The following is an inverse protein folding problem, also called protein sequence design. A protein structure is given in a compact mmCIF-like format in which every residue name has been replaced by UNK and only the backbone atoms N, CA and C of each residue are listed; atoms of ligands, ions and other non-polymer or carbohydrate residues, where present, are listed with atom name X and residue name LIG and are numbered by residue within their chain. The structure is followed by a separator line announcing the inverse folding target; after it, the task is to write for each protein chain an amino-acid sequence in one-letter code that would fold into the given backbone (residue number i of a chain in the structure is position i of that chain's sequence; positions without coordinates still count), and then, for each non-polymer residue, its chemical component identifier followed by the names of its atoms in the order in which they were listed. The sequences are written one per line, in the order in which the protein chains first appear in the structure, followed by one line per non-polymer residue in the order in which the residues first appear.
data_IF_529925737974
#
_entry.id   IF_529925737974
#
_cell.length_a   1.000
_cell.length_b   1.000
_cell.length_c   1.000
_cell.angle_alpha   90.00
_cell.angle_beta   90.00
_cell.angle_gamma   90.00
#
_symmetry.space_group_name_H-M   'P 1'
#
loop_
_entity.id
_entity.type
_entity.pdbx_description
1 polymer ?
#
# COMPACT_ATOMS: atom_id res chain seq x y z
N UNK A 1 17.66 9.17 11.06
CA UNK A 1 19.11 8.91 11.47
C UNK A 1 19.13 7.67 10.17
N UNK A 2 20.17 8.54 9.44
CA UNK A 2 20.83 7.33 8.16
C UNK A 2 21.10 5.82 8.79
N UNK A 3 21.84 5.22 8.17
CA UNK A 3 22.50 3.62 8.52
C UNK A 3 23.88 4.38 8.63
N UNK A 4 24.12 5.04 7.18
CA UNK A 4 25.88 5.37 7.69
C UNK A 4 25.99 6.47 8.93
N UNK A 5 24.92 7.36 9.53
CA UNK A 5 25.29 7.99 10.95
C UNK A 5 25.32 6.94 11.85
N UNK A 6 24.14 6.35 12.22
CA UNK A 6 24.08 5.46 13.33
C UNK A 6 25.15 4.14 13.07
N UNK A 7 25.66 4.07 11.94
CA UNK A 7 27.20 3.17 11.99
C UNK A 7 28.34 4.25 12.91
N UNK A 8 28.40 5.43 12.53
CA UNK A 8 28.96 6.21 13.24
C UNK A 8 29.58 6.25 14.50
N UNK A 9 28.10 6.67 14.92
CA UNK A 9 28.16 6.38 16.61
C UNK A 9 28.34 5.51 17.38
N UNK A 10 28.37 3.86 16.60
CA UNK A 10 28.26 2.41 17.21
C UNK A 10 29.67 1.81 16.52
N UNK A 11 30.48 2.47 15.97
CA UNK A 11 31.53 1.87 15.46
C UNK A 11 32.75 1.36 16.10
N UNK A 12 33.59 0.04 16.33
CA UNK A 12 34.57 0.07 16.72
C UNK A 12 35.90 0.07 15.74
N UNK A 13 36.67 1.00 16.09
CA UNK A 13 38.11 1.53 15.29
C UNK A 13 38.70 0.22 15.99
N UNK A 14 39.43 -0.67 14.52
CA UNK A 14 40.50 -1.99 14.41
C UNK A 14 41.40 -1.20 14.22
N UNK A 15 42.99 -2.04 15.00
CA UNK A 15 44.41 -1.46 14.93
C UNK A 15 44.61 -1.73 13.79
N UNK A 16 44.38 -1.94 12.21
CA UNK A 16 44.55 -1.79 11.42
C UNK A 16 43.83 -0.24 10.47
N UNK A 17 43.29 0.47 11.54
CA UNK A 17 42.93 1.71 11.08
C UNK A 17 40.93 1.61 10.27
N UNK A 18 40.64 0.48 10.37
CA UNK A 18 39.19 0.45 9.67
C UNK A 18 38.08 0.59 10.83
N UNK A 19 37.13 0.69 10.49
CA UNK A 19 35.99 1.25 11.35
C UNK A 19 35.00 0.02 11.20
N UNK A 20 35.20 -0.99 11.80
CA UNK A 20 33.79 -1.84 12.06
C UNK A 20 32.56 -1.64 13.17
N UNK A 21 31.72 -2.50 12.97
CA UNK A 21 30.53 -2.99 13.79
C UNK A 21 30.47 -4.32 13.98
N UNK A 22 30.54 -4.60 15.32
CA UNK A 22 30.10 -6.09 15.49
C UNK A 22 28.49 -6.28 15.02
N UNK A 23 28.50 -7.58 14.86
CA UNK A 23 26.62 -7.93 14.63
C UNK A 23 25.74 -7.41 15.77
N UNK A 24 26.36 -7.65 17.59
CA UNK A 24 25.18 -6.96 18.47
C UNK A 24 25.19 -5.51 18.40
N UNK A 25 26.38 -4.63 18.51
CA UNK A 25 25.84 -3.29 17.71
C UNK A 25 24.95 -3.12 16.61
N UNK A 26 25.31 -3.68 15.44
CA UNK A 26 25.23 -3.67 14.27
C UNK A 26 23.42 -3.35 14.24
N UNK A 27 22.68 -4.27 15.32
CA UNK A 27 21.43 -4.46 15.63
C UNK A 27 20.94 -3.00 16.01
N UNK A 28 21.75 -2.76 17.04
CA UNK A 28 21.27 -1.23 17.80
C UNK A 28 21.45 -0.35 16.82
N UNK A 29 22.42 -0.07 15.89
CA UNK A 29 22.77 0.84 15.19
C UNK A 29 21.26 1.21 13.73
N UNK A 30 21.02 -0.46 13.78
CA UNK A 30 20.20 -0.80 12.61
C UNK A 30 18.91 0.16 12.97
N UNK A 31 18.48 -0.55 14.43
CA UNK A 31 17.43 0.00 14.79
C UNK A 31 16.89 1.60 15.31
N UNK A 32 17.99 1.91 15.75
CA UNK A 32 18.31 3.70 15.47
C UNK A 32 18.40 4.33 13.95
N UNK A 33 18.86 3.77 13.30
CA UNK A 33 18.43 4.14 11.78
C UNK A 33 17.38 3.75 11.56
N UNK A 34 15.99 2.92 11.92
CA UNK A 34 14.99 2.80 11.30
C UNK A 34 14.86 1.17 10.43
N UNK A 35 15.88 0.56 11.13
CA UNK A 35 15.61 -0.70 10.34
C UNK A 35 15.40 -1.30 11.52
N UNK A 36 14.98 -2.70 11.56
CA UNK A 36 14.53 -3.98 12.34
C UNK A 36 14.78 -4.83 11.97
N UNK A 37 16.44 -5.10 11.66
CA UNK A 37 16.91 -6.22 11.68
C UNK A 37 16.91 -8.08 12.07
N UNK A 38 17.18 -8.75 11.57
CA UNK A 38 17.06 -10.17 12.34
C UNK A 38 18.62 -10.26 12.73
N UNK A 39 18.34 -11.00 14.32
CA UNK A 39 19.88 -11.24 14.57
C UNK A 39 20.66 -12.00 13.14
N UNK A 40 19.92 -13.46 13.23
CA UNK A 40 20.44 -14.31 12.37
C UNK A 40 20.66 -14.08 10.89
N UNK A 41 19.90 -13.06 10.28
CA UNK A 41 20.63 -12.06 8.77
C UNK A 41 21.91 -11.14 9.22
N UNK A 42 21.86 -10.66 10.27
CA UNK A 42 22.74 -10.10 10.43
C UNK A 42 24.32 -10.81 10.83
N UNK A 43 24.45 -11.77 11.90
CA UNK A 43 25.15 -13.03 12.03
C UNK A 43 25.38 -13.69 10.67
N UNK A 44 24.70 -13.96 9.99
CA UNK A 44 25.18 -14.42 8.38
C UNK A 44 26.08 -13.23 7.57
N UNK A 45 25.38 -11.86 7.39
CA UNK A 45 26.49 -10.98 6.58
C UNK A 45 27.73 -10.90 7.11
N UNK A 46 27.69 -10.68 8.59
CA UNK A 46 28.98 -10.38 9.51
C UNK A 46 30.01 -11.97 9.20
N UNK A 47 29.29 -13.01 8.97
CA UNK A 47 29.92 -14.03 8.53
C UNK A 47 31.01 -14.66 7.79
N UNK A 48 30.27 -13.80 6.05
CA UNK A 48 30.70 -13.57 5.27
C UNK A 48 31.36 -12.11 4.78
N UNK A 49 31.48 -11.48 5.98
CA UNK A 49 31.75 -9.86 5.57
C UNK A 49 33.32 -10.06 5.44
N UNK A 50 33.97 -8.68 4.85
CA UNK A 50 35.46 -8.50 5.03
C UNK A 50 36.24 -9.15 6.25
N UNK A 51 35.72 -8.65 7.24
CA UNK A 51 36.36 -9.29 8.71
C UNK A 51 35.02 -10.16 9.28
N UNK A 52 35.39 -11.38 9.20
CA UNK A 52 34.19 -12.01 9.73
C UNK A 52 34.19 -11.89 11.46
N UNK A 53 33.02 -11.59 11.47
CA UNK A 53 32.05 -11.60 12.78
C UNK A 53 31.96 -9.56 13.04
N UNK A 54 32.42 -9.08 11.69
CA UNK A 54 31.90 -7.60 11.86
C UNK A 54 31.65 -6.92 10.44
N UNK A 55 31.08 -5.98 10.45
CA UNK A 55 30.39 -5.62 9.31
C UNK A 55 31.54 -4.20 9.30
N UNK A 56 32.03 -3.59 7.92
CA UNK A 56 31.90 -2.24 7.45
C UNK A 56 31.52 -1.47 7.31
N UNK A 57 31.38 -0.20 7.21
CA UNK A 57 30.31 0.61 6.71
C UNK A 57 29.19 0.75 5.78
N UNK A 58 30.16 0.02 4.34
CA UNK A 58 29.91 0.03 3.27
C UNK A 58 28.92 -1.49 3.41
N UNK A 59 29.29 -2.44 4.49
CA UNK A 59 28.63 -3.51 4.43
C UNK A 59 27.03 -3.39 5.38
N UNK A 60 27.69 -2.60 6.57
CA UNK A 60 26.26 -2.36 6.93
C UNK A 60 25.22 -1.83 6.33
N UNK A 61 25.41 -0.57 5.80
CA UNK A 61 24.76 0.38 4.72
C UNK A 61 24.13 -0.70 3.55
N UNK A 62 24.64 -1.60 3.31
CA UNK A 62 24.21 -2.53 1.78
C UNK A 62 23.30 -3.56 2.85
N UNK A 63 23.48 -4.02 4.07
CA UNK A 63 22.49 -4.99 5.16
C UNK A 63 21.05 -3.75 4.99
N UNK A 64 20.99 -2.96 5.40
CA UNK A 64 20.11 -2.49 5.53
C UNK A 64 19.25 -2.01 4.33
N UNK A 65 19.79 -1.49 3.60
CA UNK A 65 19.29 -1.18 2.33
C UNK A 65 18.93 -2.68 1.45
N UNK A 66 19.29 -3.70 1.42
CA UNK A 66 18.68 -4.84 1.23
C UNK A 66 17.49 -5.18 1.89
N UNK A 67 17.40 -4.41 3.29
CA UNK A 67 15.89 -5.15 4.23
C UNK A 67 14.76 -3.84 4.07
N UNK A 68 14.68 -3.26 3.46
CA UNK A 68 13.72 -2.23 3.28
C UNK A 68 12.39 -2.60 3.97
N UNK A 69 12.05 -3.79 3.95
CA UNK A 69 10.46 -4.32 4.83
C UNK A 69 10.89 -4.18 6.32
N UNK A 70 12.25 -3.78 7.02
CA UNK A 70 12.04 -4.00 8.36
C UNK A 70 12.05 -2.02 9.06
N UNK A 71 11.50 -1.40 8.07
CA UNK A 71 11.24 -0.13 8.31
C UNK A 71 10.50 0.54 9.43
N UNK A 72 11.11 1.04 10.91
CA UNK A 72 9.98 1.45 11.65
C UNK A 72 9.27 2.82 11.13
N UNK A 73 9.32 2.95 10.22
CA UNK A 73 8.84 4.08 9.48
C UNK A 73 7.20 3.91 9.46
N UNK A 74 6.75 5.18 10.52
CA UNK A 74 5.45 5.68 10.61
C UNK A 74 4.33 5.68 9.36
N UNK A 75 5.23 6.25 7.82
CA UNK A 75 4.39 6.41 6.78
C UNK A 75 4.31 5.61 5.75
N UNK A 76 5.45 4.63 6.06
CA UNK A 76 5.62 3.37 5.02
C UNK A 76 4.24 1.99 6.32
N UNK A 77 4.01 2.51 7.31
CA UNK A 77 3.57 1.72 8.33
C UNK A 77 1.61 2.03 8.18
N UNK A 78 1.61 3.50 7.71
CA UNK A 78 0.12 4.10 7.52
C UNK A 78 -0.32 3.79 6.15
N UNK A 79 0.24 3.49 5.07
CA UNK A 79 -0.09 3.06 3.75
C UNK A 79 -0.39 1.38 3.98
N UNK A 80 0.22 0.54 4.54
CA UNK A 80 -0.18 -0.48 5.02
C UNK A 80 -1.30 -1.13 5.99
N UNK A 81 -1.41 0.34 6.60
CA UNK A 81 -2.47 0.57 7.94
C UNK A 81 -3.91 0.47 7.15
N UNK A 82 -3.70 1.32 6.27
CA UNK A 82 -4.88 1.65 5.53
C UNK A 82 -5.27 0.81 4.40
N UNK A 83 -4.37 -0.21 3.72
CA UNK A 83 -5.27 -0.75 2.87
C UNK A 83 -5.65 -2.05 3.74
N UNK A 84 -4.83 -2.74 4.99
CA UNK A 84 -5.79 -3.52 5.61
C UNK A 84 -6.63 -3.33 6.78
N UNK A 85 -6.85 -1.83 7.18
CA UNK A 85 -8.31 -1.51 7.77
C UNK A 85 -9.56 -0.16 7.43
N UNK A 86 -9.20 -0.67 5.72
CA UNK A 86 -10.18 0.13 5.05
C UNK A 86 -11.19 1.01 6.01
N UNK A 87 -11.79 0.41 6.78
CA UNK A 87 -13.11 1.15 7.54
C UNK A 87 -12.60 1.68 8.73
N UNK A 88 -11.29 1.63 9.06
CA UNK A 88 -10.68 1.95 10.33
C UNK A 88 -10.29 1.40 11.37
N UNK A 89 -11.04 -0.08 11.17
CA UNK A 89 -10.40 -0.79 12.57
C UNK A 89 -10.13 -2.28 12.01
N UNK A 90 -9.17 -2.87 12.67
CA UNK A 90 -9.09 -4.14 13.39
C UNK A 90 -9.72 -4.99 14.01
N UNK A 91 -10.03 -6.36 13.34
CA UNK A 91 -10.89 -7.35 14.30
C UNK A 91 -9.35 -8.26 14.80
N UNK A 92 -9.97 -9.08 15.53
CA UNK A 92 -9.07 -10.54 15.61
C UNK A 92 -9.20 -11.00 14.80
N UNK A 93 -10.58 -11.53 13.79
CA UNK A 93 -9.55 -12.50 12.61
C UNK A 93 -9.76 -11.79 11.35
N UNK A 94 -9.47 -10.53 11.38
CA UNK A 94 -8.61 -9.65 10.28
C UNK A 94 -7.21 -9.74 10.56
N UNK A 95 -6.84 -9.44 11.94
CA UNK A 95 -5.23 -9.43 12.26
C UNK A 95 -4.79 -10.75 12.08
N UNK A 96 -5.52 -11.97 12.20
CA UNK A 96 -4.77 -13.38 12.10
C UNK A 96 -5.41 -13.90 10.34
N UNK A 97 -6.31 -13.69 9.86
CA UNK A 97 -6.11 -13.53 8.54
C UNK A 97 -4.72 -12.96 7.97
N UNK A 98 -4.79 -11.59 7.88
CA UNK A 98 -3.29 -11.17 7.72
C UNK A 98 -1.54 -11.91 7.87
N UNK A 99 -1.86 -12.15 9.25
CA UNK A 99 -0.85 -12.85 9.88
C UNK A 99 -0.29 -13.96 9.23
N UNK A 100 -1.66 -14.63 8.56
CA UNK A 100 -1.78 -15.89 7.93
C UNK A 100 -1.16 -16.03 6.40
N UNK A 101 -1.81 -14.64 6.04
CA UNK A 101 -0.94 -14.89 4.53
C UNK A 101 0.25 -13.96 3.85
N UNK A 102 1.01 -13.38 5.98
CA UNK A 102 2.10 -13.07 5.95
C UNK A 102 3.36 -14.50 5.12
N UNK A 103 2.41 -15.57 4.81
CA UNK A 103 3.48 -16.59 4.44
C UNK A 103 4.71 -17.31 5.41
N UNK A 104 4.89 -16.26 6.06
CA UNK A 104 5.84 -16.98 7.14
C UNK A 104 5.64 -17.17 8.19
N UNK A 105 5.65 -18.73 8.73
CA UNK A 105 5.22 -19.00 9.97
C UNK A 105 6.10 -18.19 11.18
N UNK A 106 7.36 -17.79 11.17
CA UNK A 106 8.34 -17.67 12.49
C UNK A 106 8.33 -16.01 12.07
N UNK A 107 7.53 -15.34 11.20
CA UNK A 107 7.61 -13.77 11.40
C UNK A 107 6.04 -13.35 11.49
N UNK A 108 5.07 -13.93 11.72
CA UNK A 108 3.89 -13.55 11.71
C UNK A 108 3.67 -13.91 13.25
N UNK A 109 2.45 -13.05 13.86
CA UNK A 109 2.25 -12.87 14.68
C UNK A 109 1.23 -14.42 15.16
N UNK A 110 1.76 -14.98 16.22
CA UNK A 110 0.99 -15.94 16.81
C UNK A 110 -0.69 -15.92 17.08
N UNK A 111 -1.53 -16.77 17.47
CA UNK A 111 -2.68 -16.39 18.25
C UNK A 111 -2.70 -15.77 19.11
N UNK A 112 -1.60 -16.48 19.92
CA UNK A 112 -1.84 -15.75 21.19
C UNK A 112 -1.23 -14.77 21.39
N UNK A 113 -0.23 -14.20 20.77
CA UNK A 113 0.33 -12.94 20.37
C UNK A 113 -0.63 -11.62 19.85
N UNK A 114 -2.01 -12.26 19.25
CA UNK A 114 -2.77 -11.26 18.61
C UNK A 114 -3.48 -11.18 20.10
N UNK A 115 -3.93 -12.53 20.67
CA UNK A 115 -4.73 -12.10 21.19
C UNK A 115 -3.81 -11.04 23.22
N UNK A 116 -2.97 -11.46 22.99
CA UNK A 116 -2.29 -10.10 23.90
C UNK A 116 -2.47 -8.93 23.15
N UNK A 117 -2.22 -8.86 22.12
CA UNK A 117 -2.01 -7.54 21.77
C UNK A 117 -3.72 -7.06 21.99
N UNK A 118 -4.68 -7.44 21.38
CA UNK A 118 -6.23 -6.78 21.73
C UNK A 118 -6.48 -7.14 23.54
N UNK A 119 -5.90 -7.87 23.96
CA UNK A 119 -6.49 -7.45 25.49
C UNK A 119 -5.37 -6.12 26.16
N UNK A 120 -4.45 -5.68 24.93
CA UNK A 120 -3.74 -4.29 25.70
C UNK A 120 -4.49 -3.07 24.94
N UNK A 121 -4.87 -3.35 24.08
CA UNK A 121 -4.98 -2.16 22.99
C UNK A 121 -6.94 -2.03 23.12
N UNK A 122 -7.52 -3.12 23.35
CA UNK A 122 -9.14 -3.16 23.12
C UNK A 122 -9.67 -3.15 24.31
N UNK A 123 -9.20 -1.79 25.03
CA UNK A 123 -9.69 -1.18 25.79
C UNK A 123 -11.10 -1.37 26.62
N UNK A 124 -12.32 -1.19 25.43
CA UNK A 124 -13.52 -0.99 24.82
C UNK A 124 -14.15 -2.21 25.44
N UNK A 125 -13.22 -3.49 25.20
CA UNK A 125 -13.45 -4.62 24.85
C UNK A 125 -14.65 -5.08 23.82
N UNK A 126 -14.38 -4.35 22.85
CA UNK A 126 -15.13 -3.94 21.28
C UNK A 126 -15.10 -5.00 20.23
N UNK A 127 -14.12 -6.13 20.91
CA UNK A 127 -13.63 -7.24 19.73
C UNK A 127 -12.95 -6.33 18.40
N UNK A 128 -12.21 -4.91 18.96
CA UNK A 128 -11.63 -4.66 17.50
C UNK A 128 -10.73 -3.23 18.17
N UNK A 129 -9.81 -2.69 17.31
CA UNK A 129 -8.76 -2.24 17.49
C UNK A 129 -8.94 -1.13 16.88
N UNK A 130 -9.13 0.39 16.77
CA UNK A 130 -8.98 1.20 15.63
C UNK A 130 -7.54 1.49 15.13
N UNK A 131 -7.55 1.91 13.97
CA UNK A 131 -6.06 2.05 12.96
C UNK A 131 -5.38 3.03 13.70
N UNK A 132 -5.69 4.15 13.84
CA UNK A 132 -5.04 5.50 15.13
C UNK A 132 -4.66 4.53 16.71
N UNK A 133 -5.31 4.02 16.98
CA UNK A 133 -5.02 3.43 18.04
C UNK A 133 -3.54 2.11 18.06
N UNK A 134 -3.72 1.64 16.94
CA UNK A 134 -2.66 1.04 16.69
C UNK A 134 -1.67 1.58 16.02
N UNK A 135 -1.27 2.50 15.67
CA UNK A 135 -0.65 3.20 15.07
C UNK A 135 0.31 4.32 16.23
N UNK A 136 -1.04 4.73 17.43
CA UNK A 136 -0.34 5.18 18.35
C UNK A 136 0.58 4.54 19.19
N UNK A 137 -0.12 2.99 19.24
CA UNK A 137 0.63 1.99 20.40
C UNK A 137 2.21 1.95 19.93
N UNK A 138 2.39 2.30 18.18
CA UNK A 138 3.32 1.81 17.76
C UNK A 138 4.38 3.05 17.64
N UNK A 139 3.96 3.71 17.05
CA UNK A 139 4.87 4.87 16.90
C UNK A 139 4.74 6.31 17.30
N UNK A 140 3.53 6.61 18.40
CA UNK A 140 2.77 7.59 19.18
C UNK A 140 2.12 8.77 18.47
N UNK A 141 1.83 9.65 18.53
CA UNK A 141 1.37 11.08 18.07
C UNK A 141 2.07 11.31 16.86
N UNK A 142 3.19 10.88 15.96
CA UNK A 142 3.40 10.98 14.57
C UNK A 142 2.96 9.55 13.80
N UNK A 143 2.47 8.45 14.26
CA UNK A 143 1.76 7.41 13.64
C UNK A 143 0.64 7.72 13.33
N UNK A 144 -0.22 8.62 14.54
CA UNK A 144 -1.53 9.24 14.35
C UNK A 144 -1.68 9.96 13.04
N UNK A 145 -1.10 11.10 13.27
CA UNK A 145 -0.63 12.51 11.98
C UNK A 145 -0.91 11.61 10.78
N UNK A 146 0.20 10.68 10.62
CA UNK A 146 0.70 10.58 9.70
C UNK A 146 -0.26 9.34 8.63
N UNK A 147 -0.96 8.67 9.74
CA UNK A 147 -2.11 7.74 9.43
C UNK A 147 -3.27 8.70 9.09
N UNK A 148 -3.74 9.43 9.49
CA UNK A 148 -4.69 10.45 9.14
C UNK A 148 -4.31 11.35 7.83
N UNK A 149 -3.25 11.86 7.82
CA UNK A 149 -2.53 12.05 6.22
C UNK A 149 -2.65 11.53 5.58
N UNK A 150 -2.46 9.82 5.30
CA UNK A 150 -2.26 9.01 4.27
C UNK A 150 -4.01 8.62 3.83
N UNK A 151 -4.82 8.23 5.37
CA UNK A 151 -6.35 8.55 4.93
C UNK A 151 -6.63 9.59 3.97
N UNK A 152 -6.72 10.95 4.21
CA UNK A 152 -7.30 12.03 3.88
C UNK A 152 -6.58 12.25 2.18
N UNK A 153 -5.58 12.03 2.14
CA UNK A 153 -5.20 11.52 0.73
C UNK A 153 -5.80 10.69 0.12
N UNK A 154 -5.51 9.65 0.53
CA UNK A 154 -6.59 8.37 -0.63
C UNK A 154 -8.04 8.34 -1.00
N UNK A 155 -8.80 9.78 0.49
CA UNK A 155 -10.49 9.62 0.43
C UNK A 155 -10.58 10.73 -1.03
N UNK A 156 -9.35 11.46 -0.57
CA UNK A 156 -9.57 12.79 -2.09
C UNK A 156 -9.22 12.24 -3.60
N UNK A 157 -8.33 11.55 -3.59
CA UNK A 157 -8.23 10.51 -4.55
C UNK A 157 -8.99 10.03 -5.00
N UNK A 158 -9.51 8.91 -4.42
CA UNK A 158 -11.14 7.83 -4.59
C UNK A 158 -11.70 8.71 -4.89
N UNK A 159 -12.16 10.04 -4.72
CA UNK A 159 -13.29 10.98 -4.75
C UNK A 159 -13.21 11.84 -6.24
N UNK A 160 -11.35 11.99 -6.66
CA UNK A 160 -11.08 12.64 -8.00
C UNK A 160 -11.70 11.47 -8.75
N UNK A 161 -11.33 10.25 -8.85
CA UNK A 161 -11.27 8.95 -9.83
C UNK A 161 -13.10 8.86 -9.79
N UNK A 162 -13.63 8.27 -8.91
CA UNK A 162 -14.79 8.41 -8.97
C UNK A 162 -15.84 9.71 -10.17
N UNK A 163 -15.50 10.79 -9.27
CA UNK A 163 -15.67 12.12 -10.81
C UNK A 163 -15.12 12.21 -11.92
N UNK A 164 -13.88 11.60 -12.07
CA UNK A 164 -13.42 11.78 -13.24
C UNK A 164 -14.45 9.79 -14.52
N UNK A 165 -14.49 9.01 -13.51
CA UNK A 165 -15.34 7.73 -14.13
C UNK A 165 -16.81 8.20 -14.46
N UNK A 166 -16.94 9.07 -13.24
CA UNK A 166 -18.50 9.43 -13.79
C UNK A 166 -19.07 10.45 -14.67
N UNK A 167 -17.84 11.47 -15.02
CA UNK A 167 -17.67 12.40 -16.16
C UNK A 167 -17.73 11.07 -17.67
N UNK A 168 -16.57 10.40 -17.51
CA UNK A 168 -16.62 9.65 -18.61
C UNK A 168 -17.30 9.07 -19.22
N UNK A 169 -18.18 8.48 -18.11
CA UNK A 169 -19.52 7.31 -17.99
C UNK A 169 -20.69 8.42 -19.17
N UNK A 170 -20.81 9.66 -18.43
CA UNK A 170 -21.75 10.87 -18.79
C UNK A 170 -21.60 11.06 -20.23
N UNK A 171 -20.10 11.48 -20.52
CA UNK A 171 -19.47 11.96 -21.67
C UNK A 171 -20.03 10.43 -22.90
N UNK A 172 -19.89 9.48 -22.21
CA UNK A 172 -20.01 8.05 -23.56
C UNK A 172 -21.28 8.02 -23.26
N UNK A 173 -22.24 8.21 -22.86
CA UNK A 173 -23.19 8.19 -22.63
C UNK A 173 -24.19 9.35 -23.39
N UNK A 174 -23.77 10.57 -23.62
CA UNK A 174 -24.12 11.65 -24.15
C UNK A 174 -23.52 11.15 -25.97
N UNK A 175 -22.73 10.83 -26.16
CA UNK A 175 -21.92 10.66 -27.63
C UNK A 175 -22.74 9.54 -28.10
N UNK A 176 -23.24 8.16 -27.02
CA UNK A 176 -24.18 7.38 -27.76
C UNK A 176 -26.28 7.54 -28.26
N UNK A 177 -26.27 8.46 -27.45
CA UNK A 177 -27.34 9.21 -27.28
C UNK A 177 -27.37 10.42 -28.86
N UNK A 178 -26.31 10.88 -29.08
CA UNK A 178 -26.66 11.76 -30.14
C UNK A 178 -26.19 10.93 -31.36
N UNK A 179 -25.45 9.57 -31.93
CA UNK A 179 -25.16 8.76 -32.49
C UNK A 179 -26.54 7.67 -32.63
N UNK A 180 -27.09 7.81 -31.75
CA UNK A 180 -28.79 7.09 -32.23
C UNK A 180 -29.61 8.06 -32.53
N UNK A 181 -29.80 9.20 -31.80
CA UNK A 181 -30.70 10.50 -32.73
C UNK A 181 -30.30 11.03 -34.25
N UNK A 182 -29.02 10.59 -34.55
CA UNK A 182 -29.22 10.87 -36.32
C UNK A 182 -29.32 9.40 -37.01
N UNK A 183 -29.48 8.41 -35.97
CA UNK A 183 -30.14 7.17 -37.02
C UNK A 183 -31.74 7.37 -37.73
N UNK A 184 -32.05 8.22 -37.09
CA UNK A 184 -34.23 8.62 -36.86
C UNK A 184 -34.40 9.39 -37.47
N UNK A 185 -33.53 9.84 -39.09
CA UNK A 185 -33.88 11.12 -39.94
C UNK A 185 -34.69 9.92 -40.91
N UNK A 186 -36.21 10.59 -41.13
CA UNK A 186 -36.67 9.86 -41.66
C UNK A 186 -36.74 9.28 -42.95
N UNK A 187 -37.10 8.35 -43.80
CA UNK A 187 -36.93 8.24 -44.98
C UNK A 187 -38.28 8.37 -45.94
N UNK A 188 -37.99 9.73 -46.60
CA UNK A 188 -38.46 10.54 -47.41
C UNK A 188 -40.26 9.34 -48.17
N UNK A 189 -40.83 9.59 -47.98
CA UNK A 189 -41.95 9.00 -48.47
C UNK A 189 -41.61 9.29 -50.19
N UNK A 190 -41.43 7.74 -51.28
CA UNK A 190 -41.51 7.58 -52.87
C UNK A 190 -42.84 8.80 -53.18
N UNK A 191 -42.08 9.36 -54.35
CA UNK A 191 -42.80 10.35 -54.78
C UNK A 191 -44.36 9.63 -56.10
N UNK A 192 -45.05 10.32 -55.74
CA UNK A 192 -46.37 9.66 -56.34
C UNK A 192 -46.31 9.11 -58.02
N UNK A 193 -46.74 8.16 -58.20
CA UNK A 193 -47.45 7.55 -59.75
C UNK A 193 -47.68 8.48 -60.53
N UNK A 194 -46.78 8.64 -61.14
CA UNK A 194 -47.51 9.49 -62.89
C UNK A 194 -48.51 8.67 -63.92
N UNK A 195 -49.87 9.31 -63.34
CA UNK A 195 -50.99 8.81 -64.34
C UNK A 195 -50.50 8.56 -65.88
N UNK A 196 -50.51 7.23 -66.23
CA UNK A 196 -50.64 7.32 -67.97
C UNK A 196 -52.02 6.77 -68.34
N UNK A 197 -52.59 7.74 -69.23
CA UNK A 197 -53.97 7.38 -69.69
C UNK A 197 -53.97 6.11 -70.43
N UNK A 198 -54.92 5.15 -70.26
CA UNK A 198 -55.07 3.79 -71.14
C UNK A 198 -56.85 4.42 -71.96
N UNK A 199 -56.17 5.16 -72.97
CA UNK A 199 -57.58 4.78 -73.74
C UNK A 199 -57.85 3.26 -73.93
N UNK A 200 -59.16 2.83 -73.60
CA UNK A 200 -60.27 2.04 -74.13
C UNK A 200 -60.67 1.92 -75.49
N UNK A 201 -60.59 1.42 -76.31
CA UNK A 201 -61.37 1.28 -77.61
C UNK A 201 -62.71 0.24 -76.93
N UNK A 202 -63.97 0.52 -77.19
CA UNK A 202 -64.66 -0.30 -76.94
C UNK A 202 -65.81 0.16 -78.66
N UNK A 203 -65.47 -1.19 -79.13
CA UNK A 203 -66.44 -1.20 -80.63
C UNK A 203 -68.01 -1.89 -80.31
N UNK A 204 -68.60 -1.09 -81.17
CA UNK A 204 -70.21 -1.73 -81.18
C UNK A 204 -70.04 -1.49 -82.58
#
# INVERSE_FOLDING_TARGET
MLPAEAFEERHLQRNDGDKVIPASLALVAALESGHRLKLSSVEEAAGSAKYCGFLTKEEFVALCEKNPDNCLDASVMAKHVSVLAPDGFFTRASLQEVALKAGSTQDSLSADEVDALFDLLDDENTGSISAERLMEAVYGEEGKVVLAKQRKEYATAKAEEERQRAAREAAAAAAAAAAASKKEEPKQAPPPPTQTKKKTMCGC
#
